data_IF_589829734779
#
_entry.id   IF_589829734779
#
_cell.length_a   1.000
_cell.length_b   1.000
_cell.length_c   1.000
_cell.angle_alpha   90.00
_cell.angle_beta   90.00
_cell.angle_gamma   90.00
#
_symmetry.space_group_name_H-M   'P 1'
#
loop_
_entity.id
_entity.type
_entity.pdbx_description
1 polymer ?
#
# COMPACT_ATOMS: atom_id res chain seq x y z
N UNK A 1 -35.59 -15.87 -21.49
CA UNK A 1 -33.82 -15.02 -21.16
C UNK A 1 -34.03 -14.63 -19.66
N UNK A 2 -34.34 -13.97 -19.66
CA UNK A 2 -34.55 -13.37 -17.74
C UNK A 2 -34.50 -14.00 -17.03
N UNK A 3 -35.78 -14.90 -17.02
CA UNK A 3 -35.96 -15.86 -16.00
C UNK A 3 -35.00 -17.63 -15.70
N UNK A 4 -34.54 -17.41 -16.80
CA UNK A 4 -33.28 -18.14 -16.65
C UNK A 4 -32.36 -17.62 -15.97
N UNK A 5 -32.15 -16.77 -16.13
CA UNK A 5 -31.12 -16.23 -15.93
C UNK A 5 -31.45 -16.01 -13.85
N UNK A 6 -31.79 -15.35 -13.70
CA UNK A 6 -32.67 -15.12 -12.69
C UNK A 6 -32.81 -16.47 -11.84
N UNK A 7 -32.91 -17.71 -12.34
CA UNK A 7 -33.04 -18.61 -11.27
C UNK A 7 -31.72 -19.14 -11.20
N UNK A 8 -30.44 -18.86 -12.05
CA UNK A 8 -29.32 -19.30 -12.01
C UNK A 8 -28.84 -18.35 -11.00
N UNK A 9 -29.12 -17.07 -10.90
CA UNK A 9 -28.31 -16.38 -9.83
C UNK A 9 -28.78 -16.47 -8.55
N UNK A 10 -30.01 -16.49 -8.87
CA UNK A 10 -30.52 -17.13 -6.98
C UNK A 10 -30.01 -18.60 -6.62
N UNK A 11 -29.82 -19.50 -7.35
CA UNK A 11 -29.03 -20.48 -7.12
C UNK A 11 -27.31 -20.65 -6.29
N UNK A 12 -26.98 -19.53 -7.02
CA UNK A 12 -25.44 -19.05 -6.99
C UNK A 12 -25.37 -18.28 -5.70
N UNK A 13 -26.45 -17.23 -5.58
CA UNK A 13 -26.16 -16.71 -3.89
C UNK A 13 -26.55 -17.54 -2.93
N UNK A 14 -27.43 -18.41 -3.12
CA UNK A 14 -27.99 -18.83 -2.25
C UNK A 14 -26.71 -20.14 -1.84
N UNK A 15 -25.79 -20.53 -2.93
CA UNK A 15 -24.51 -21.10 -2.48
C UNK A 15 -23.53 -21.23 -1.84
N UNK A 16 -23.38 -19.78 -2.37
CA UNK A 16 -22.31 -19.03 -1.28
C UNK A 16 -22.68 -18.69 -0.09
N UNK A 17 -23.91 -18.01 -0.14
CA UNK A 17 -24.24 -17.91 1.38
C UNK A 17 -24.93 -19.17 2.28
N UNK A 18 -25.14 -20.15 1.22
CA UNK A 18 -25.33 -21.01 2.38
C UNK A 18 -23.96 -21.84 3.47
N UNK A 19 -23.00 -21.47 2.70
CA UNK A 19 -21.27 -21.98 3.79
C UNK A 19 -21.26 -20.83 4.63
N UNK A 20 -21.25 -21.11 5.85
CA UNK A 20 -21.22 -20.13 6.77
C UNK A 20 -19.18 -19.96 6.65
N UNK A 21 -18.74 -21.12 6.37
CA UNK A 21 -16.62 -20.79 5.79
C UNK A 21 -16.68 -19.67 4.88
N UNK A 22 -17.34 -20.00 3.89
CA UNK A 22 -17.60 -18.54 2.77
C UNK A 22 -17.82 -17.35 3.03
N UNK A 23 -18.71 -17.47 4.05
CA UNK A 23 -19.50 -16.03 4.71
C UNK A 23 -17.78 -15.60 5.33
N UNK A 24 -17.36 -16.37 6.25
CA UNK A 24 -16.23 -15.77 7.09
C UNK A 24 -15.20 -15.39 5.93
N UNK A 25 -14.95 -15.98 4.98
CA UNK A 25 -13.38 -15.84 4.28
C UNK A 25 -14.10 -14.72 2.76
N UNK A 26 -15.60 -14.40 2.77
CA UNK A 26 -15.79 -12.96 1.59
C UNK A 26 -15.33 -11.83 2.74
N UNK A 27 -16.10 -11.96 3.66
CA UNK A 27 -16.81 -10.85 4.66
C UNK A 27 -15.86 -10.03 5.61
N UNK A 28 -15.81 -11.59 6.33
CA UNK A 28 -14.88 -11.23 7.76
C UNK A 28 -13.34 -11.33 7.75
N UNK A 29 -12.70 -11.89 7.05
CA UNK A 29 -11.90 -12.27 6.77
C UNK A 29 -11.30 -10.45 6.18
N UNK A 30 -11.39 -10.37 4.94
CA UNK A 30 -11.70 -8.64 4.39
C UNK A 30 -12.28 -7.46 5.38
N UNK A 31 -12.76 -7.82 6.47
CA UNK A 31 -12.49 -6.46 7.30
C UNK A 31 -11.80 -6.85 8.62
N UNK A 32 -11.12 -8.19 8.66
CA UNK A 32 -10.63 -8.18 9.89
C UNK A 32 -9.11 -8.02 9.37
N UNK A 33 -8.49 -8.08 7.47
CA UNK A 33 -7.32 -8.06 7.39
C UNK A 33 -7.32 -6.23 6.97
N UNK A 34 -8.24 -5.29 6.82
CA UNK A 34 -8.36 -3.56 7.01
C UNK A 34 -7.92 -3.45 8.34
N UNK A 35 -8.35 -3.97 9.08
CA UNK A 35 -8.01 -3.59 10.83
C UNK A 35 -6.63 -3.92 10.88
N UNK A 36 -6.39 -5.11 10.17
CA UNK A 36 -5.19 -5.37 10.83
C UNK A 36 -3.74 -4.78 9.98
N UNK A 37 -4.07 -4.17 8.63
CA UNK A 37 -3.35 -3.60 8.21
C UNK A 37 -3.41 -1.92 8.41
N UNK A 38 -4.53 -1.82 8.63
CA UNK A 38 -4.61 -0.49 8.88
C UNK A 38 -3.89 0.01 10.36
N UNK A 39 -3.77 -0.63 11.13
CA UNK A 39 -2.97 -0.43 12.56
C UNK A 39 -1.63 -1.29 12.45
N UNK A 40 -1.59 -2.30 11.65
CA UNK A 40 0.22 -2.96 12.17
C UNK A 40 0.94 -2.48 11.08
N UNK A 41 0.09 -2.12 9.74
CA UNK A 41 1.32 -1.72 9.01
C UNK A 41 1.45 0.08 9.19
N UNK A 42 2.39 0.28 10.19
CA UNK A 42 2.48 1.59 10.90
C UNK A 42 3.57 1.97 10.64
N UNK A 43 3.72 2.99 9.23
CA UNK A 43 5.52 3.26 9.00
C UNK A 43 5.79 4.67 9.60
N UNK A 44 4.37 5.26 10.51
CA UNK A 44 5.16 6.27 11.13
C UNK A 44 6.56 5.87 12.17
N UNK A 45 7.88 6.91 11.60
CA UNK A 45 9.37 6.90 12.06
C UNK A 45 8.71 7.37 13.65
N UNK A 46 8.86 7.26 14.77
CA UNK A 46 9.07 8.16 16.47
C UNK A 46 9.62 6.62 17.49
N UNK A 47 9.98 7.60 18.19
CA UNK A 47 11.02 6.82 19.02
C UNK A 47 11.91 6.09 18.65
N UNK A 48 12.47 6.64 17.77
CA UNK A 48 13.81 6.08 17.36
C UNK A 48 15.13 5.77 18.36
N UNK A 49 14.84 4.69 19.03
CA UNK A 49 16.17 4.50 20.08
C UNK A 49 17.72 4.60 19.59
N UNK A 50 18.31 5.96 19.71
CA UNK A 50 19.47 6.23 19.52
C UNK A 50 20.66 6.23 20.37
N UNK A 51 22.00 5.54 20.09
CA UNK A 51 22.69 5.73 21.17
C UNK A 51 23.55 7.23 20.82
N UNK A 52 24.02 7.74 21.56
CA UNK A 52 25.33 8.90 21.56
C UNK A 52 26.43 8.18 21.78
N UNK A 53 27.34 8.74 20.59
CA UNK A 53 28.76 8.49 20.94
C UNK A 53 29.51 9.89 21.05
N UNK A 54 30.06 10.26 22.62
CA UNK A 54 30.56 11.46 22.38
C UNK A 54 31.69 11.66 22.99
N UNK A 55 32.66 11.81 21.99
CA UNK A 55 34.12 12.05 21.98
C UNK A 55 34.43 13.31 22.47
N UNK A 56 34.16 14.86 22.19
CA UNK A 56 33.96 15.80 22.33
C UNK A 56 33.59 15.86 23.89
N UNK A 57 32.71 15.36 24.45
CA UNK A 57 31.72 15.63 26.13
C UNK A 57 31.94 17.09 26.43
N UNK A 58 31.45 17.75 25.29
CA UNK A 58 31.46 19.37 25.41
C UNK A 58 30.33 19.65 26.20
N UNK A 59 29.71 21.04 26.47
CA UNK A 59 28.23 21.80 26.18
C UNK A 59 27.56 21.43 25.42
N UNK A 60 28.45 21.98 24.29
CA UNK A 60 27.87 21.98 22.99
C UNK A 60 27.17 20.69 22.34
N UNK A 61 27.85 19.46 22.54
CA UNK A 61 27.52 18.20 22.12
C UNK A 61 26.12 17.55 23.17
N UNK A 62 26.35 18.10 23.94
CA UNK A 62 25.22 17.73 24.99
C UNK A 62 24.06 18.07 24.94
N UNK A 63 24.16 20.00 24.34
CA UNK A 63 23.26 20.73 24.33
C UNK A 63 22.43 20.32 22.59
N UNK A 64 23.37 19.55 21.63
CA UNK A 64 22.67 19.38 20.90
C UNK A 64 21.87 17.72 20.83
N UNK A 65 22.79 16.96 21.15
CA UNK A 65 21.89 15.81 21.81
C UNK A 65 20.21 16.19 22.90
N UNK A 66 20.16 16.99 23.32
CA UNK A 66 19.60 17.14 24.35
C UNK A 66 18.62 17.47 23.43
N UNK A 67 18.44 18.37 22.77
CA UNK A 67 17.67 19.10 21.66
C UNK A 67 17.24 17.78 20.85
N UNK A 68 17.37 16.80 20.48
CA UNK A 68 17.59 15.92 19.42
C UNK A 68 16.47 14.69 20.36
N UNK A 69 17.03 14.45 21.53
CA UNK A 69 16.02 13.90 22.90
C UNK A 69 14.67 14.59 22.89
N UNK A 70 14.44 15.62 22.81
CA UNK A 70 13.14 16.63 23.16
C UNK A 70 12.26 16.63 22.28
N UNK A 71 12.98 16.48 21.13
CA UNK A 71 12.11 16.32 19.78
C UNK A 71 10.85 15.22 19.12
N UNK A 72 11.29 14.47 20.15
CA UNK A 72 9.69 13.13 20.21
C UNK A 72 9.78 12.17 19.38
N UNK A 73 11.04 12.86 18.35
CA UNK A 73 11.61 11.42 17.25
C UNK A 73 12.71 10.45 17.69
N UNK A 74 13.73 10.97 17.87
CA UNK A 74 14.61 9.93 19.13
C UNK A 74 14.64 10.23 20.29
N UNK A 75 14.70 8.66 20.76
CA UNK A 75 14.92 8.42 21.96
C UNK A 75 16.19 7.72 22.38
N UNK A 76 17.08 8.61 22.69
CA UNK A 76 18.01 8.48 23.60
C UNK A 76 17.98 6.72 24.74
N UNK A 77 18.78 5.88 24.19
CA UNK A 77 18.81 4.36 25.26
C UNK A 77 20.17 4.04 25.53
N UNK A 78 20.91 4.72 25.10
CA UNK A 78 22.82 4.75 25.99
C UNK A 78 23.43 5.89 25.17
N UNK A 79 24.17 5.66 26.19
CA UNK A 79 26.02 6.62 25.88
C UNK A 79 26.83 5.52 25.61
N UNK A 80 27.69 5.65 24.49
CA UNK A 80 28.72 4.45 24.15
C UNK A 80 30.13 4.88 24.08
N UNK A 81 31.20 4.43 24.64
CA UNK A 81 32.63 4.69 24.72
C UNK A 81 33.34 4.52 23.42
N UNK A 82 33.00 3.39 22.38
CA UNK A 82 33.74 2.89 21.34
C UNK A 82 33.06 2.92 20.15
N UNK A 83 33.40 2.74 18.72
CA UNK A 83 33.28 2.11 17.67
C UNK A 83 32.85 0.87 17.58
N UNK A 84 33.62 0.02 18.18
CA UNK A 84 33.34 -1.12 17.94
C UNK A 84 31.59 -1.82 19.03
N UNK A 85 31.48 -0.92 20.11
CA UNK A 85 30.40 -0.95 20.85
C UNK A 85 28.87 -0.21 20.29
N UNK A 86 29.66 1.27 18.99
CA UNK A 86 28.66 1.21 18.01
C UNK A 86 27.82 -0.02 17.17
N UNK A 87 28.98 -0.33 16.44
CA UNK A 87 29.00 -1.41 15.43
C UNK A 87 27.81 -2.45 16.08
N UNK A 88 28.61 -3.05 17.55
CA UNK A 88 27.62 -4.43 17.90
C UNK A 88 26.18 -4.13 18.39
N UNK A 89 25.78 -2.60 18.30
CA UNK A 89 24.21 -1.93 18.93
C UNK A 89 23.73 -2.09 17.68
N UNK A 90 24.42 -1.59 16.71
CA UNK A 90 23.43 -1.43 15.22
C UNK A 90 23.79 -2.64 14.61
N UNK A 91 24.22 -4.05 14.68
CA UNK A 91 24.15 -5.35 14.27
C UNK A 91 22.98 -5.86 14.75
N UNK A 92 23.16 -5.69 15.93
CA UNK A 92 21.61 -6.37 17.17
C UNK A 92 20.66 -5.84 17.10
N UNK A 93 20.25 -4.64 16.35
CA UNK A 93 19.13 -4.23 15.95
C UNK A 93 18.89 -3.35 17.78
N UNK A 94 19.57 -3.12 18.29
CA UNK A 94 19.13 -2.66 19.43
C UNK A 94 19.15 -1.09 19.69
N UNK A 95 19.67 -0.42 18.98
CA UNK A 95 19.89 0.68 18.61
C UNK A 95 19.36 0.97 16.80
N UNK A 96 19.06 2.04 16.16
CA UNK A 96 18.81 2.59 14.69
C UNK A 96 19.68 3.30 14.15
N UNK A 97 19.80 4.67 15.44
CA UNK A 97 20.80 5.59 15.08
C UNK A 97 21.89 5.50 16.14
N UNK A 98 23.35 6.17 15.78
CA UNK A 98 23.91 6.40 16.69
C UNK A 98 24.91 8.06 16.01
N UNK A 99 24.34 8.38 16.96
CA UNK A 99 24.82 9.83 16.93
C UNK A 99 26.43 9.91 17.42
N UNK A 100 27.32 10.32 16.48
CA UNK A 100 28.93 10.15 16.58
C UNK A 100 29.25 12.06 16.96
N UNK A 101 30.17 12.37 17.96
CA UNK A 101 30.52 13.75 18.19
C UNK A 101 31.97 13.43 18.35
N UNK A 102 32.53 13.92 17.33
CA UNK A 102 34.12 14.21 16.83
C UNK A 102 34.78 14.78 18.27
N UNK A 103 36.03 14.14 18.61
CA UNK A 103 36.91 15.00 19.21
C UNK A 103 37.26 16.60 18.56
N UNK A 104 37.24 17.35 19.20
CA UNK A 104 37.28 18.70 18.81
C UNK A 104 35.94 19.25 18.30
N UNK A 105 34.86 18.80 18.28
CA UNK A 105 33.69 19.42 18.03
C UNK A 105 33.14 20.84 18.34
N UNK A 106 33.26 21.04 19.94
CA UNK A 106 32.92 22.21 20.09
C UNK A 106 33.93 23.47 19.84
N UNK A 107 35.17 23.17 20.05
CA UNK A 107 36.80 23.82 19.52
C UNK A 107 35.90 24.43 18.22
N UNK A 108 35.87 23.60 16.97
CA UNK A 108 35.66 23.93 15.53
C UNK A 108 34.28 24.83 15.62
N UNK A 109 33.26 24.56 16.34
CA UNK A 109 32.07 25.30 16.41
C UNK A 109 32.30 26.94 16.97
N UNK A 110 33.18 26.99 17.75
CA UNK A 110 33.49 28.45 18.04
C UNK A 110 34.48 28.83 18.01
N UNK A 111 35.31 28.07 16.96
CA UNK A 111 36.44 28.79 15.98
C UNK A 111 36.00 28.98 15.00
N UNK A 112 34.18 28.98 14.30
CA UNK A 112 33.39 29.65 13.35
C UNK A 112 33.73 28.57 12.34
N UNK A 113 34.31 27.38 12.36
CA UNK A 113 34.39 26.23 11.08
C UNK A 113 33.48 25.49 11.68
N UNK A 114 33.40 24.27 10.74
CA UNK A 114 32.11 23.63 10.33
C UNK A 114 32.81 22.12 11.13
N UNK A 115 31.99 22.03 12.35
CA UNK A 115 31.70 20.68 12.93
C UNK A 115 31.01 19.90 12.50
N UNK A 116 31.97 18.41 11.77
CA UNK A 116 30.83 17.32 11.55
C UNK A 116 30.19 16.49 12.65
N UNK A 117 28.87 16.65 12.41
CA UNK A 117 28.20 15.37 13.14
C UNK A 117 27.97 13.98 12.35
N UNK A 118 28.21 13.04 12.69
CA UNK A 118 27.94 11.82 12.27
C UNK A 118 27.00 11.12 12.88
N UNK A 119 26.30 10.65 11.69
CA UNK A 119 24.93 9.51 12.02
C UNK A 119 25.08 8.23 11.36
N UNK A 120 25.30 7.34 11.94
CA UNK A 120 25.38 5.92 11.20
C UNK A 120 23.96 5.11 11.80
N UNK A 121 23.51 4.50 10.70
CA UNK A 121 22.00 4.39 11.11
C UNK A 121 22.09 3.00 9.70
N UNK A 122 21.09 1.82 10.47
CA UNK A 122 21.19 0.79 9.46
C UNK A 122 20.22 1.06 8.32
N UNK A 123 20.97 0.99 6.90
CA UNK A 123 20.63 1.07 6.18
C UNK A 123 19.30 0.46 5.59
N UNK A 124 19.32 -1.22 6.02
CA UNK A 124 18.09 -2.18 5.07
C UNK A 124 17.04 -1.67 5.41
N UNK A 125 16.32 -0.94 5.85
CA UNK A 125 15.04 -0.18 5.65
C UNK A 125 15.41 1.58 4.97
N UNK A 126 15.67 1.40 3.77
CA UNK A 126 15.93 2.51 3.06
C UNK A 126 15.19 3.70 3.37
N UNK A 127 13.95 3.71 3.26
CA UNK A 127 12.77 4.31 3.66
C UNK A 127 12.81 5.01 4.97
N UNK A 128 12.61 4.19 5.98
CA UNK A 128 12.89 4.66 7.61
C UNK A 128 14.61 5.20 7.46
N UNK A 129 15.95 4.66 7.29
CA UNK A 129 17.30 5.35 6.74
C UNK A 129 16.62 7.32 6.43
N UNK A 130 15.99 6.95 5.31
CA UNK A 130 15.77 8.76 4.51
C UNK A 130 14.37 9.10 5.43
N UNK A 131 14.09 8.82 6.47
CA UNK A 131 13.11 9.44 7.29
C UNK A 131 13.74 10.43 8.63
N UNK A 132 15.16 9.62 9.07
CA UNK A 132 15.66 9.80 10.04
C UNK A 132 16.38 10.54 9.80
N UNK A 133 17.26 10.49 8.62
CA UNK A 133 17.97 11.67 8.08
C UNK A 133 17.52 12.87 7.85
N UNK A 134 16.65 13.17 7.25
CA UNK A 134 15.58 14.12 7.09
C UNK A 134 15.61 14.94 8.50
N UNK A 135 15.10 14.07 9.54
CA UNK A 135 14.96 14.43 10.53
C UNK A 135 16.06 15.43 11.42
N UNK A 136 16.93 14.41 11.32
CA UNK A 136 18.84 15.00 11.76
C UNK A 136 19.09 16.22 10.97
N UNK A 137 18.95 16.41 9.56
CA UNK A 137 19.32 17.30 9.12
C UNK A 137 18.71 18.96 9.66
N UNK A 138 17.41 18.76 9.39
CA UNK A 138 16.36 19.72 10.54
C UNK A 138 16.70 20.03 11.33
N UNK A 139 16.76 19.40 12.42
CA UNK A 139 17.40 20.13 14.12
C UNK A 139 19.15 20.41 14.20
N UNK A 140 19.67 19.75 13.11
CA UNK A 140 20.92 20.38 13.11
C UNK A 140 20.66 21.85 12.51
N UNK A 141 19.96 22.20 11.03
CA UNK A 141 19.69 23.28 11.09
C UNK A 141 19.30 24.37 12.01
N UNK A 142 18.45 24.05 12.68
CA UNK A 142 18.07 24.78 13.89
C UNK A 142 18.85 24.79 14.59
N UNK A 143 19.71 23.86 15.02
CA UNK A 143 20.95 24.33 16.05
C UNK A 143 22.24 25.35 15.72
N UNK A 144 22.31 24.83 14.26
CA UNK A 144 22.84 26.06 13.65
C UNK A 144 22.49 27.17 13.66
N UNK A 145 21.31 27.66 13.54
CA UNK A 145 20.34 29.15 13.73
C UNK A 145 20.74 29.24 15.33
N UNK A 146 20.50 28.46 16.01
CA UNK A 146 20.51 28.87 17.59
C UNK A 146 22.15 29.89 17.71
N UNK A 147 23.12 28.77 16.73
CA UNK A 147 24.54 28.83 17.29
C UNK A 147 24.75 30.77 16.94
N UNK A 148 24.33 30.64 15.38
CA UNK A 148 24.47 32.27 14.52
C UNK A 148 24.06 33.25 15.17
N UNK A 149 22.42 33.01 16.07
CA UNK A 149 21.83 33.95 16.60
C UNK A 149 22.63 34.54 18.09
N UNK A 150 22.98 32.92 19.03
CA UNK A 150 23.97 33.54 20.45
C UNK A 150 25.06 34.10 19.61
N UNK A 151 26.31 34.07 18.64
CA UNK A 151 27.45 34.53 18.59
C UNK A 151 27.08 36.24 17.95
N UNK A 152 26.01 36.22 17.19
CA UNK A 152 25.36 37.98 16.60
C UNK A 152 25.15 38.60 17.85
N UNK A 153 24.41 38.11 18.89
CA UNK A 153 24.16 38.97 19.63
C UNK A 153 25.34 39.17 21.06
N UNK A 154 26.19 38.44 20.94
CA UNK A 154 27.29 38.34 21.47
C UNK A 154 28.56 39.94 20.92
N UNK A 155 28.10 39.53 19.86
CA UNK A 155 29.40 40.88 19.11
C UNK A 155 28.54 42.01 18.88
N UNK A 156 27.08 41.96 18.68
CA UNK A 156 26.64 43.37 18.14
C UNK A 156 26.19 44.24 19.93
N UNK A 157 25.76 43.59 20.77
CA UNK A 157 24.42 44.07 21.77
C UNK A 157 23.56 44.08 21.17
N UNK A 158 22.77 44.15 20.45
CA UNK A 158 21.34 43.91 19.96
C UNK A 158 21.49 42.35 18.38
N UNK A 159 21.05 41.42 18.92
CA UNK A 159 20.84 41.02 17.50
C UNK A 159 19.58 41.54 16.64
N UNK A 160 20.79 42.09 14.95
CA UNK A 160 19.89 42.49 14.02
C UNK A 160 18.67 40.93 13.98
N UNK A 161 17.47 41.80 13.96
CA UNK A 161 16.60 40.77 13.51
C UNK A 161 16.92 40.67 12.08
N UNK A 162 17.44 39.66 11.94
CA UNK A 162 17.42 39.31 10.29
C UNK A 162 15.88 38.06 10.22
N UNK A 163 15.33 38.64 9.07
CA UNK A 163 14.54 37.58 8.93
C UNK A 163 15.30 36.47 8.16
N UNK A 164 14.46 34.92 8.86
CA UNK A 164 14.71 33.78 8.78
C UNK A 164 13.90 33.56 7.51
N UNK A 165 14.21 32.41 6.37
CA UNK A 165 13.83 31.36 5.82
C UNK A 165 13.24 30.12 6.98
N UNK A 166 11.78 29.94 6.99
CA UNK A 166 11.58 28.71 7.45
C UNK A 166 10.99 27.74 6.57
N UNK A 167 11.36 26.61 6.26
CA UNK A 167 10.56 26.49 5.84
C UNK A 167 9.49 25.39 6.30
N UNK A 168 8.15 26.36 5.78
CA UNK A 168 6.60 25.66 6.26
C UNK A 168 6.45 24.27 5.61
N UNK A 169 6.59 23.29 5.72
CA UNK A 169 6.30 22.07 4.87
C UNK A 169 4.95 21.67 5.31
N UNK A 170 4.06 21.79 4.22
CA UNK A 170 2.85 21.08 4.50
C UNK A 170 2.62 20.04 3.63
N UNK A 171 2.29 18.75 3.71
CA UNK A 171 1.20 18.04 3.07
C UNK A 171 0.05 18.00 2.46
N UNK A 172 -0.22 18.16 1.24
CA UNK A 172 -1.31 18.58 0.41
C UNK A 172 -2.46 17.98 0.56
N UNK A 173 -1.98 16.47 0.64
CA UNK A 173 -2.83 15.28 0.73
C UNK A 173 -2.30 14.52 2.18
N UNK A 174 -3.21 14.12 2.93
CA UNK A 174 -2.49 13.33 4.16
C UNK A 174 -1.71 14.44 4.98
N UNK A 175 -1.81 15.45 5.95
CA UNK A 175 -1.23 15.99 6.16
C UNK A 175 -0.26 15.96 7.39
N UNK A 176 -1.46 15.28 8.26
CA UNK A 176 -0.49 14.57 9.41
C UNK A 176 0.35 13.11 9.19
N UNK A 177 0.63 13.10 7.71
CA UNK A 177 1.24 11.75 6.94
C UNK A 177 0.57 10.41 7.51
N UNK A 178 -0.69 10.08 8.18
CA UNK A 178 -0.61 9.01 8.73
C UNK A 178 -0.29 8.03 8.01
N UNK A 179 -0.05 6.57 8.16
CA UNK A 179 -0.53 5.82 7.52
C UNK A 179 -2.39 4.92 6.76
N UNK A 180 -3.01 5.07 7.38
CA UNK A 180 -4.40 4.91 7.53
C UNK A 180 -4.69 4.94 5.62
N UNK A 181 -4.71 6.55 5.88
CA UNK A 181 -5.13 6.61 4.22
C UNK A 181 -4.19 6.45 3.49
N UNK A 182 -3.45 5.82 3.10
CA UNK A 182 -2.22 5.05 2.47
C UNK A 182 -2.94 3.86 1.67
N UNK A 183 -2.90 3.11 3.57
CA UNK A 183 -2.73 1.73 2.82
C UNK A 183 -4.19 0.94 3.18
N UNK A 184 -5.65 1.94 3.33
CA UNK A 184 -6.74 1.20 2.99
C UNK A 184 -7.33 1.06 1.84
N UNK A 185 -7.37 2.13 1.17
CA UNK A 185 -7.68 1.81 -0.51
C UNK A 185 -6.62 0.79 -1.12
N UNK A 186 -5.39 0.93 -0.81
CA UNK A 186 -4.44 -0.53 -1.50
C UNK A 186 -5.08 -1.97 -0.59
N UNK A 187 -5.55 -1.95 0.10
CA UNK A 187 -6.03 -3.23 0.90
C UNK A 187 -7.40 -3.66 0.23
N UNK A 188 -7.77 -2.65 -0.33
CA UNK A 188 -9.57 -2.79 -1.23
C UNK A 188 -9.12 -3.27 -2.24
N UNK A 189 -7.51 -2.57 -3.03
CA UNK A 189 -7.71 -3.29 -4.45
C UNK A 189 -7.05 -4.83 -4.29
N UNK A 190 -6.26 -5.18 -3.47
CA UNK A 190 -5.58 -6.36 -2.81
C UNK A 190 -6.87 -7.52 -2.85
N UNK A 191 -7.55 -7.41 -1.95
CA UNK A 191 -8.69 -8.61 -1.36
C UNK A 191 -9.66 -8.63 -2.42
N UNK A 192 -10.05 -7.55 -3.04
CA UNK A 192 -11.05 -7.60 -4.16
C UNK A 192 -10.32 -8.81 -5.37
N UNK A 193 -9.18 -8.28 -5.78
CA UNK A 193 -8.57 -9.17 -6.59
C UNK A 193 -8.32 -10.38 -6.20
N UNK A 194 -7.52 -10.75 -5.08
CA UNK A 194 -7.76 -12.20 -4.36
C UNK A 194 -9.24 -12.80 -4.50
N UNK A 195 -9.90 -12.17 -3.73
CA UNK A 195 -11.32 -12.97 -3.62
C UNK A 195 -11.74 -12.82 -5.01
N UNK A 196 -12.49 -12.15 -5.88
CA UNK A 196 -12.59 -12.14 -7.51
C UNK A 196 -12.00 -13.34 -8.62
N UNK A 197 -10.30 -13.38 -8.59
CA UNK A 197 -9.57 -14.60 -8.87
C UNK A 197 -10.02 -15.47 -8.51
N UNK A 198 -10.13 -15.96 -7.13
CA UNK A 198 -10.17 -17.32 -6.57
C UNK A 198 -11.49 -17.56 -6.68
N UNK A 199 -12.89 -16.58 -6.61
CA UNK A 199 -13.79 -17.21 -6.94
C UNK A 199 -14.03 -17.43 -8.56
N UNK A 200 -13.68 -16.63 -9.41
CA UNK A 200 -13.51 -16.98 -10.83
C UNK A 200 -13.27 -18.11 -11.52
N UNK A 201 -12.03 -18.09 -10.96
CA UNK A 201 -10.96 -19.53 -11.63
C UNK A 201 -11.23 -20.85 -10.59
N UNK A 202 -12.76 -20.74 -9.85
CA UNK A 202 -13.23 -22.14 -9.41
C UNK A 202 -14.87 -22.25 -10.05
N UNK A 203 -15.09 -21.18 -10.58
CA UNK A 203 -16.16 -20.88 -10.74
C UNK A 203 -16.64 -22.16 -12.33
N UNK A 204 -16.77 -22.43 -12.85
CA UNK A 204 -16.70 -23.46 -14.33
C UNK A 204 -15.68 -24.75 -13.81
N UNK A 205 -14.63 -24.48 -12.52
CA UNK A 205 -14.18 -26.12 -12.79
C UNK A 205 -14.74 -27.22 -11.31
N UNK A 206 -15.24 -26.17 -10.59
CA UNK A 206 -16.19 -26.92 -9.66
C UNK A 206 -17.34 -27.40 -10.19
N UNK A 207 -18.39 -27.23 -11.19
CA UNK A 207 -19.08 -27.60 -12.11
C UNK A 207 -18.49 -28.84 -13.01
N UNK A 208 -17.21 -29.45 -13.62
CA UNK A 208 -16.20 -29.88 -13.96
C UNK A 208 -16.40 -30.80 -12.80
N UNK A 209 -15.62 -30.86 -11.92
CA UNK A 209 -15.56 -31.83 -10.67
C UNK A 209 -16.74 -32.32 -10.07
N UNK A 210 -17.64 -31.70 -10.15
CA UNK A 210 -19.23 -32.15 -9.43
C UNK A 210 -19.95 -32.78 -10.50
N UNK A 211 -19.70 -32.75 -12.09
CA UNK A 211 -20.02 -33.68 -13.08
C UNK A 211 -21.69 -32.62 -13.75
N UNK A 212 -21.66 -31.51 -13.14
CA UNK A 212 -23.03 -31.19 -13.52
C UNK A 212 -22.26 -30.49 -14.70
N UNK A 213 -21.33 -29.81 -15.13
CA UNK A 213 -20.97 -29.46 -16.58
C UNK A 213 -21.68 -29.85 -17.72
N UNK A 214 -22.09 -31.69 -18.19
CA UNK A 214 -22.58 -32.42 -18.97
C UNK A 214 -23.87 -31.90 -18.79
N UNK A 215 -24.53 -31.62 -17.43
CA UNK A 215 -25.92 -31.05 -17.64
C UNK A 215 -26.53 -29.80 -17.69
N UNK A 216 -25.50 -28.91 -17.66
CA UNK A 216 -25.38 -27.33 -18.03
C UNK A 216 -25.23 -27.84 -19.57
N UNK A 217 -24.51 -28.38 -20.32
CA UNK A 217 -24.33 -28.13 -21.65
C UNK A 217 -25.52 -28.47 -22.79
N UNK A 218 -26.33 -29.89 -22.08
CA UNK A 218 -27.30 -30.01 -22.74
C UNK A 218 -28.76 -29.24 -22.48
N UNK A 219 -28.58 -28.24 -21.32
CA UNK A 219 -29.62 -27.08 -21.58
C UNK A 219 -29.79 -26.16 -22.81
N UNK A 220 -30.82 -25.10 -22.98
CA UNK A 220 -30.77 -23.81 -24.14
C UNK A 220 -29.96 -22.99 -23.49
N UNK A 221 -29.31 -23.21 -22.44
CA UNK A 221 -28.37 -21.68 -21.96
C UNK A 221 -27.16 -21.36 -22.76
N UNK A 222 -27.03 -20.02 -24.03
CA UNK A 222 -26.29 -19.45 -24.39
C UNK A 222 -24.93 -19.94 -23.25
N UNK A 223 -24.20 -19.62 -24.05
CA UNK A 223 -22.16 -19.41 -23.42
C UNK A 223 -22.03 -18.10 -23.12
N UNK A 224 -22.77 -16.85 -23.09
CA UNK A 224 -22.50 -15.52 -22.89
C UNK A 224 -23.65 -15.69 -21.61
N UNK A 225 -24.72 -16.22 -21.78
CA UNK A 225 -25.73 -16.54 -20.35
C UNK A 225 -25.46 -16.87 -19.05
N UNK A 226 -24.65 -18.24 -19.11
CA UNK A 226 -23.78 -19.13 -18.52
C UNK A 226 -22.88 -18.48 -17.65
N UNK A 227 -21.91 -17.45 -18.34
CA UNK A 227 -21.02 -16.95 -17.74
C UNK A 227 -21.14 -16.17 -17.00
N UNK A 228 -22.33 -14.88 -17.40
CA UNK A 228 -22.77 -13.70 -16.73
C UNK A 228 -23.57 -14.65 -15.32
N UNK A 229 -24.41 -15.27 -15.68
CA UNK A 229 -25.11 -16.31 -14.29
C UNK A 229 -24.49 -16.50 -13.10
N UNK A 230 -22.76 -17.20 -13.67
CA UNK A 230 -21.88 -17.16 -12.42
C UNK A 230 -20.95 -15.73 -12.12
N UNK A 231 -20.71 -15.30 -13.16
CA UNK A 231 -19.69 -14.27 -12.06
C UNK A 231 -20.75 -12.48 -11.81
N UNK A 232 -21.79 -12.15 -12.01
CA UNK A 232 -22.70 -11.46 -11.50
C UNK A 232 -22.73 -10.76 -10.12
N UNK A 233 -23.05 -12.93 -9.38
CA UNK A 233 -22.62 -12.96 -7.93
C UNK A 233 -21.23 -12.49 -7.31
N UNK A 234 -20.24 -12.20 -8.07
CA UNK A 234 -19.03 -11.93 -7.79
C UNK A 234 -18.67 -10.90 -8.03
N UNK A 235 -19.73 -9.99 -9.07
CA UNK A 235 -19.75 -8.70 -8.88
C UNK A 235 -20.45 -7.40 -7.96
N UNK A 236 -21.41 -8.35 -7.60
CA UNK A 236 -22.50 -8.10 -6.24
C UNK A 236 -21.69 -8.45 -4.91
N UNK A 237 -20.71 -9.38 -4.60
CA UNK A 237 -19.62 -9.69 -3.46
C UNK A 237 -18.65 -8.72 -3.53
N UNK A 238 -18.09 -8.32 -4.90
CA UNK A 238 -16.95 -7.24 -5.10
C UNK A 238 -17.44 -5.54 -4.27
N UNK A 239 -18.40 -5.34 -4.95
CA UNK A 239 -19.33 -4.28 -4.84
C UNK A 239 -19.37 -4.13 -3.11
N UNK A 240 -19.82 -5.11 -2.13
CA UNK A 240 -20.30 -5.10 -1.14
C UNK A 240 -18.63 -5.06 0.17
N UNK A 241 -17.51 -5.68 -0.90
CA UNK A 241 -16.34 -5.87 -0.05
C UNK A 241 -15.63 -4.53 -0.13
N UNK A 242 -15.87 -3.15 -1.33
CA UNK A 242 -15.60 -2.18 -1.58
C UNK A 242 -16.40 -1.42 -0.65
N UNK A 243 -17.95 -1.41 -0.30
CA UNK A 243 -18.32 -0.87 0.63
C UNK A 243 -17.92 -1.21 1.94
N UNK A 244 -17.90 -2.41 2.18
CA UNK A 244 -17.97 -2.95 3.60
C UNK A 244 -16.46 -1.97 4.17
N UNK A 245 -14.76 -2.47 3.31
CA UNK A 245 -13.92 -1.87 3.28
C UNK A 245 -14.03 -0.77 3.33
N UNK A 246 -14.68 0.07 2.98
CA UNK A 246 -15.26 1.51 2.80
C UNK A 246 -15.59 2.35 3.98
N UNK A 247 -16.33 1.70 4.82
CA UNK A 247 -17.34 1.53 5.65
C UNK A 247 -16.07 1.44 6.98
N UNK A 248 -15.06 0.39 7.11
CA UNK A 248 -14.85 0.19 8.12
C UNK A 248 -13.39 1.63 7.73
N UNK A 249 -12.77 1.91 6.68
CA UNK A 249 -11.90 2.66 6.37
C UNK A 249 -12.61 3.83 7.28
N UNK A 250 -13.77 4.48 6.84
CA UNK A 250 -14.46 5.53 7.35
C UNK A 250 -14.30 5.31 8.88
N UNK A 251 -15.03 4.39 9.65
CA UNK A 251 -15.47 4.87 10.82
C UNK A 251 -14.69 4.43 11.97
N UNK A 252 -13.47 3.49 11.48
CA UNK A 252 -12.50 2.79 12.08
C UNK A 252 -11.30 3.56 12.30
N UNK A 253 -10.69 4.66 11.13
CA UNK A 253 -9.67 4.75 10.79
C UNK A 253 -9.84 6.25 10.71
N UNK A 254 -10.60 7.21 10.25
CA UNK A 254 -11.01 8.31 10.11
C UNK A 254 -10.77 8.78 8.21
N UNK A 255 -10.79 7.35 7.56
CA UNK A 255 -10.37 7.50 6.00
C UNK A 255 -11.49 7.34 5.20
N UNK A 256 -12.58 8.43 5.08
CA UNK A 256 -13.66 8.50 4.14
C UNK A 256 -13.27 8.30 3.03
N UNK A 257 -14.21 8.19 2.17
CA UNK A 257 -14.05 8.51 0.32
C UNK A 257 -14.17 9.89 0.22
N UNK A 258 -13.05 10.52 -0.17
CA UNK A 258 -13.03 12.02 -0.48
C UNK A 258 -13.77 12.08 -1.84
N UNK A 259 -13.63 11.53 -3.16
CA UNK A 259 -14.08 11.43 -4.41
C UNK A 259 -15.45 11.14 -4.70
N UNK A 260 -16.08 10.75 -5.72
CA UNK A 260 -16.88 10.65 -6.16
C UNK A 260 -17.41 8.91 -6.33
N UNK A 261 -18.76 9.13 -5.07
CA UNK A 261 -18.98 7.20 -5.45
C UNK A 261 -19.14 6.95 -6.96
N UNK A 262 -20.04 7.80 -7.80
CA UNK A 262 -19.77 7.35 -8.85
C UNK A 262 -18.94 6.59 -9.63
N UNK A 263 -17.82 7.25 -9.75
CA UNK A 263 -16.58 7.41 -10.08
C UNK A 263 -16.14 5.64 -9.40
N UNK A 264 -15.85 5.82 -8.04
CA UNK A 264 -15.52 4.65 -8.03
C UNK A 264 -16.09 3.23 -8.14
N UNK A 265 -17.87 3.36 -8.02
CA UNK A 265 -18.70 2.45 -8.69
C UNK A 265 -18.25 1.93 -9.84
N UNK A 266 -17.75 3.11 -11.22
CA UNK A 266 -17.51 2.43 -12.58
C UNK A 266 -16.03 2.32 -12.30
N UNK A 267 -15.46 2.72 -11.93
CA UNK A 267 -14.04 1.86 -11.54
C UNK A 267 -13.60 0.26 -11.39
N UNK A 268 -14.41 0.42 -10.32
CA UNK A 268 -14.86 -0.90 -9.37
C UNK A 268 -15.12 -1.79 -10.78
N UNK A 269 -16.56 -1.98 -11.27
CA UNK A 269 -16.88 -2.31 -12.48
C UNK A 269 -15.62 -2.92 -13.29
N UNK A 270 -15.35 -1.23 -14.29
CA UNK A 270 -14.01 -2.45 -15.08
C UNK A 270 -12.73 -2.57 -14.75
N UNK A 271 -12.87 -2.88 -13.25
CA UNK A 271 -11.83 -3.67 -12.65
C UNK A 271 -12.04 -5.52 -12.52
N UNK A 272 -13.48 -5.28 -11.81
CA UNK A 272 -14.03 -6.53 -11.70
C UNK A 272 -14.46 -7.18 -13.25
N UNK A 273 -14.55 -6.60 -13.96
CA UNK A 273 -14.63 -6.87 -15.76
C UNK A 273 -13.23 -7.69 -15.51
N UNK A 274 -11.60 -7.16 -15.59
CA UNK A 274 -10.52 -7.75 -15.35
C UNK A 274 -10.21 -8.58 -14.60
N UNK A 275 -10.74 -8.66 -13.44
CA UNK A 275 -10.22 -9.97 -12.34
C UNK A 275 -10.56 -10.56 -12.89
N UNK A 276 -12.12 -11.08 -12.96
CA UNK A 276 -13.09 -11.90 -13.18
C UNK A 276 -12.93 -12.31 -14.68
N UNK A 277 -12.66 -11.43 -15.54
CA UNK A 277 -11.92 -12.36 -16.65
C UNK A 277 -10.89 -13.28 -16.66
N UNK A 278 -9.52 -12.53 -15.85
CA UNK A 278 -8.46 -13.50 -15.52
C UNK A 278 -8.87 -14.58 -14.83
N UNK A 279 -9.73 -14.77 -14.05
CA UNK A 279 -9.82 -16.00 -13.63
C UNK A 279 -10.66 -16.50 -14.43
N UNK A 280 -11.53 -16.40 -15.04
CA UNK A 280 -12.27 -17.10 -15.67
C UNK A 280 -11.81 -17.98 -17.05
N UNK A 281 -10.31 -16.96 -17.34
CA UNK A 281 -9.63 -18.25 -18.11
C UNK A 281 -8.67 -19.20 -17.41
N UNK A 282 -8.56 -18.85 -16.54
CA UNK A 282 -7.83 -19.75 -15.71
C UNK A 282 -8.59 -21.06 -15.46
N UNK A 283 -9.85 -20.64 -15.07
CA UNK A 283 -10.87 -21.71 -15.07
C UNK A 283 -11.56 -22.65 -16.59
N UNK A 284 -10.79 -21.76 -17.16
CA UNK A 284 -11.40 -22.69 -18.68
C UNK A 284 -9.87 -23.66 -18.77
N UNK A 285 -9.31 -23.83 -18.64
CA UNK A 285 -7.62 -24.12 -18.36
C UNK A 285 -7.59 -25.18 -17.26
N UNK A 286 -8.29 -25.07 -16.26
CA UNK A 286 -8.05 -25.55 -15.28
C UNK A 286 -8.59 -26.93 -15.10
N UNK A 287 -8.45 -28.29 -14.76
CA UNK A 287 -9.14 -29.13 -14.53
C UNK A 287 -9.40 -29.63 -13.49
N UNK A 288 -9.38 -29.11 -12.14
CA UNK A 288 -9.31 -29.57 -10.58
C UNK A 288 -9.54 -28.13 -10.11
N UNK A 289 -10.26 -27.81 -9.16
CA UNK A 289 -10.59 -26.73 -8.09
C UNK A 289 -8.91 -26.14 -7.40
N UNK A 290 -8.12 -27.44 -6.90
CA UNK A 290 -6.93 -27.12 -6.56
C UNK A 290 -5.86 -26.70 -7.78
N UNK A 291 -6.15 -27.24 -8.78
CA UNK A 291 -4.94 -26.66 -9.94
C UNK A 291 -5.60 -25.43 -10.17
N UNK A 292 -6.82 -25.19 -9.98
CA UNK A 292 -6.97 -23.47 -10.37
C UNK A 292 -6.32 -21.93 -9.33
N UNK A 293 -6.76 -22.84 -7.87
CA UNK A 293 -6.47 -21.89 -7.03
C UNK A 293 -4.82 -21.88 -7.38
N UNK A 294 -4.05 -22.73 -7.39
CA UNK A 294 -2.47 -22.58 -7.52
C UNK A 294 -2.36 -21.65 -8.64
N UNK A 295 -2.73 -22.27 -9.87
CA UNK A 295 -2.34 -21.13 -11.25
C UNK A 295 -2.99 -19.78 -10.65
N UNK A 296 -4.26 -19.06 -9.71
CA UNK A 296 -4.43 -17.66 -9.41
C UNK A 296 -3.50 -17.27 -8.37
N UNK A 297 -3.25 -18.00 -7.74
CA UNK A 297 -2.40 -17.35 -7.04
C UNK A 297 -0.66 -16.83 -7.14
N UNK A 298 -0.45 -18.14 -8.35
CA UNK A 298 0.35 -18.06 -9.15
C UNK A 298 0.80 -16.72 -9.92
N UNK A 299 -0.55 -16.23 -10.64
CA UNK A 299 -0.67 -14.94 -10.90
C UNK A 299 -0.82 -13.88 -9.86
N UNK A 300 -1.55 -13.80 -8.85
CA UNK A 300 -1.82 -12.82 -7.78
C UNK A 300 -0.30 -12.34 -7.40
N UNK A 301 0.15 -13.36 -6.62
CA UNK A 301 1.38 -12.86 -6.42
C UNK A 301 2.36 -11.78 -6.64
N UNK A 302 2.91 -12.00 -8.29
CA UNK A 302 3.57 -11.17 -9.00
C UNK A 302 2.78 -9.85 -9.61
N UNK A 303 1.42 -9.88 -9.81
CA UNK A 303 0.11 -9.02 -9.84
C UNK A 303 0.31 -7.94 -8.73
N UNK A 304 0.27 -8.53 -7.64
CA UNK A 304 0.12 -7.77 -6.59
C UNK A 304 1.90 -6.95 -6.30
N UNK A 305 2.91 -7.83 -6.36
CA UNK A 305 3.90 -6.63 -6.28
C UNK A 305 4.32 -6.18 -7.61
N UNK A 306 3.78 -6.42 -8.98
CA UNK A 306 3.77 -5.25 -9.93
C UNK A 306 2.74 -4.25 -9.89
N UNK A 307 2.11 -3.86 -9.08
CA UNK A 307 0.76 -3.04 -8.78
C UNK A 307 1.18 -1.78 -8.25
N UNK A 308 1.87 -1.44 -7.61
CA UNK A 308 2.22 -0.09 -7.06
C UNK A 308 2.22 -0.12 -5.40
N UNK A 309 1.85 -1.48 -5.21
CA UNK A 309 1.25 -1.52 -3.69
C UNK A 309 2.46 -1.61 -2.88
N UNK A 310 3.10 -2.44 -2.76
CA UNK A 310 4.33 -2.23 -2.15
C UNK A 310 5.97 -1.78 -2.56
N UNK A 311 6.06 -1.38 -3.68
CA UNK A 311 7.14 -0.40 -4.44
C UNK A 311 6.77 -0.26 -5.12
N UNK A 312 7.19 1.82 -5.70
CA UNK A 312 6.69 2.39 -6.56
C UNK A 312 7.26 1.70 -8.04
N UNK A 313 6.51 1.99 -9.04
CA UNK A 313 6.20 1.13 -10.09
C UNK A 313 7.81 2.16 -11.18
N UNK A 314 7.93 3.05 -10.01
CA UNK A 314 9.02 3.88 -10.70
C UNK A 314 10.22 3.33 -10.72
N UNK A 315 10.30 2.57 -9.83
CA UNK A 315 11.54 2.38 -9.21
C UNK A 315 11.97 0.89 -9.67
N UNK A 316 11.34 0.26 -10.53
CA UNK A 316 11.51 -0.90 -11.35
C UNK A 316 12.32 -0.81 -12.22
N UNK A 317 13.36 -1.74 -12.65
CA UNK A 317 13.72 -1.79 -13.77
C UNK A 317 12.94 -1.87 -14.92
N UNK A 318 13.12 -1.57 -16.27
CA UNK A 318 12.26 -1.02 -17.15
C UNK A 318 11.33 -2.26 -18.06
N UNK A 319 12.14 -3.51 -18.03
CA UNK A 319 11.53 -4.47 -18.31
C UNK A 319 9.90 -4.67 -17.24
N UNK A 320 10.42 -4.89 -15.84
CA UNK A 320 9.75 -5.00 -15.39
C UNK A 320 8.09 -4.31 -15.00
N UNK A 321 8.24 -3.16 -15.61
CA UNK A 321 7.62 -1.57 -15.75
C UNK A 321 6.68 -1.71 -16.79
N UNK A 322 7.02 -2.57 -17.89
CA UNK A 322 6.50 -2.66 -19.26
C UNK A 322 5.31 -3.56 -18.68
N UNK A 323 5.47 -4.71 -18.31
CA UNK A 323 5.13 -6.12 -17.55
C UNK A 323 3.59 -5.59 -16.78
N UNK A 324 3.98 -4.27 -15.88
CA UNK A 324 2.88 -3.70 -15.40
C UNK A 324 2.11 -2.92 -15.75
N UNK A 325 1.98 -3.01 -17.61
CA UNK A 325 1.08 -2.55 -18.25
C UNK A 325 -0.12 -3.63 -18.96
N UNK A 326 0.28 -4.83 -18.45
CA UNK A 326 -0.42 -5.70 -18.64
C UNK A 326 -1.70 -5.81 -16.96
N UNK A 327 -1.21 -5.58 -15.82
CA UNK A 327 -1.35 -5.52 -14.78
C UNK A 327 -2.63 -4.94 -14.23
N UNK A 328 -4.10 -5.08 -14.39
CA UNK A 328 -5.36 -4.30 -14.00
C UNK A 328 -5.22 -3.80 -12.44
N UNK A 329 -4.38 -4.35 -11.58
CA UNK A 329 -4.17 -3.71 -10.34
C UNK A 329 -3.58 -2.47 -10.07
N UNK A 330 -2.47 -2.14 -11.49
CA UNK A 330 -1.63 -0.86 -11.15
C UNK A 330 -2.42 0.09 -11.68
N UNK A 331 -3.80 0.25 -12.49
CA UNK A 331 -4.45 1.52 -12.95
C UNK A 331 -5.36 1.06 -11.68
N UNK A 332 -6.18 0.47 -10.91
CA UNK A 332 -7.13 0.65 -10.08
C UNK A 332 -6.55 1.02 -8.46
N UNK A 333 -5.33 0.88 -8.74
CA UNK A 333 -4.38 1.03 -7.40
C UNK A 333 -4.11 2.86 -7.67
N UNK A 334 -3.88 3.38 -8.41
CA UNK A 334 -4.05 4.71 -9.13
C UNK A 334 -5.34 5.32 -8.72
N UNK A 335 -6.42 4.85 -9.48
CA UNK A 335 -7.61 5.77 -9.10
C UNK A 335 -7.75 5.34 -7.80
N UNK A 336 -8.34 4.09 -6.93
CA UNK A 336 -8.79 4.41 -5.92
C UNK A 336 -7.86 5.31 -4.58
N UNK A 337 -6.43 5.30 -4.87
CA UNK A 337 -5.49 5.95 -4.45
C UNK A 337 -5.91 7.61 -4.37
N UNK A 338 -6.62 7.99 -6.13
CA UNK A 338 -6.97 9.24 -6.01
C UNK A 338 -7.90 9.49 -5.96
N UNK A 339 -9.33 8.45 -5.35
CA UNK A 339 -10.64 8.89 -5.10
C UNK A 339 -10.50 9.04 -3.81
N UNK A 340 -9.94 8.65 -3.21
CA UNK A 340 -10.02 8.65 -1.42
C UNK A 340 -9.07 9.55 -0.85
N UNK A 341 -7.73 9.41 -1.36
CA UNK A 341 -7.05 10.41 -0.43
C UNK A 341 -6.94 12.07 -1.37
N UNK A 342 -7.46 11.93 -2.57
CA UNK A 342 -7.07 13.05 -3.58
C UNK A 342 -8.45 13.86 -3.87
N UNK A 343 -9.64 13.33 -4.09
CA UNK A 343 -10.83 13.29 -4.50
C UNK A 343 -10.66 13.58 -5.91
N UNK A 344 -10.11 13.01 -6.64
CA UNK A 344 -10.15 13.34 -8.23
C UNK A 344 -10.95 13.16 -9.24
N UNK A 345 -11.67 13.61 -9.42
CA UNK A 345 -12.84 13.43 -10.83
C UNK A 345 -12.32 13.07 -12.16
N UNK A 346 -12.99 12.80 -13.04
CA UNK A 346 -12.93 11.91 -13.70
C UNK A 346 -12.04 12.49 -15.22
N UNK A 347 -11.74 13.54 -15.39
CA UNK A 347 -10.72 14.73 -15.80
C UNK A 347 -9.06 13.81 -15.80
N UNK A 348 -8.81 13.57 -14.82
CA UNK A 348 -7.72 13.04 -13.81
C UNK A 348 -7.38 11.43 -13.99
N UNK A 349 -8.19 10.52 -13.94
CA UNK A 349 -8.29 9.21 -14.18
C UNK A 349 -9.11 8.52 -15.48
N UNK A 350 -9.62 9.40 -16.03
CA UNK A 350 -9.95 8.67 -17.70
C UNK A 350 -9.52 7.96 -18.35
N UNK A 351 -7.54 7.99 -18.05
CA UNK A 351 -6.88 7.22 -18.86
C UNK A 351 -6.57 5.83 -18.23
N UNK A 352 -6.71 5.60 -16.73
CA UNK A 352 -6.93 4.57 -16.05
C UNK A 352 -7.83 3.75 -16.26
N UNK A 353 -9.29 4.57 -16.59
CA UNK A 353 -10.51 3.57 -16.68
C UNK A 353 -10.37 3.13 -18.12
N UNK A 354 -9.70 3.82 -18.99
CA UNK A 354 -9.46 3.47 -20.52
C UNK A 354 -9.07 2.10 -20.50
N UNK A 355 -7.53 2.12 -20.16
CA UNK A 355 -6.91 1.28 -19.87
C UNK A 355 -7.38 -0.04 -19.51
N UNK A 356 -8.59 0.09 -18.10
CA UNK A 356 -9.11 -1.21 -17.02
C UNK A 356 -10.00 -1.61 -18.30
N UNK A 357 -10.54 -0.65 -19.06
CA UNK A 357 -11.94 -0.93 -19.78
C UNK A 357 -11.45 -2.35 -21.10
N UNK A 358 -10.38 -1.54 -21.60
CA UNK A 358 -9.14 -2.41 -22.83
C UNK A 358 -9.09 -3.72 -22.00
N UNK A 359 -8.16 -3.46 -20.95
CA UNK A 359 -8.10 -5.26 -20.31
C UNK A 359 -9.02 -5.51 -20.06
N UNK A 360 -10.35 -5.07 -19.56
CA UNK A 360 -11.18 -6.12 -18.86
C UNK A 360 -12.17 -6.59 -20.26
N UNK A 361 -12.20 -5.62 -21.29
CA UNK A 361 -13.40 -6.41 -22.72
C UNK A 361 -12.05 -7.01 -23.32
N UNK A 362 -10.71 -7.00 -23.76
CA UNK A 362 -9.83 -8.16 -24.24
C UNK A 362 -10.02 -9.48 -23.53
N UNK A 363 -10.22 -9.59 -22.10
CA UNK A 363 -9.48 -10.66 -21.08
C UNK A 363 -11.01 -11.41 -20.95
N UNK A 364 -12.16 -10.34 -21.09
CA UNK A 364 -13.71 -11.26 -21.49
C UNK A 364 -14.22 -11.71 -22.32
N UNK A 365 -13.54 -11.08 -23.07
CA UNK A 365 -13.63 -11.79 -25.12
C UNK A 365 -13.23 -13.05 -25.07
N UNK A 366 -11.69 -12.93 -25.00
CA UNK A 366 -10.77 -14.78 -24.81
C UNK A 366 -11.84 -15.41 -23.99
N UNK A 367 -12.36 -15.51 -22.71
CA UNK A 367 -12.50 -16.06 -21.79
C UNK A 367 -13.84 -16.72 -22.09
N UNK A 368 -14.63 -15.83 -22.70
CA UNK A 368 -15.57 -16.22 -23.55
C UNK A 368 -15.52 -17.09 -24.91
N UNK A 369 -14.60 -16.50 -25.81
CA UNK A 369 -14.29 -17.47 -26.27
C UNK A 369 -13.66 -18.96 -26.48
N UNK A 370 -12.44 -18.96 -25.78
CA UNK A 370 -12.26 -20.37 -25.00
C UNK A 370 -12.98 -21.10 -24.34
N UNK A 371 -14.32 -20.59 -23.68
CA UNK A 371 -15.08 -21.55 -23.47
C UNK A 371 -15.89 -22.26 -24.56
N UNK A 372 -15.49 -23.82 -24.17
CA UNK A 372 -16.44 -24.78 -25.02
C UNK A 372 -17.50 -25.33 -24.65
N UNK A 373 -18.77 -25.32 -25.28
CA UNK A 373 -19.71 -26.02 -25.30
C UNK A 373 -19.83 -27.15 -25.77
N UNK A 374 -18.70 -28.15 -25.57
CA UNK A 374 -18.10 -29.16 -25.90
C UNK A 374 -17.60 -29.84 -25.16
N UNK A 375 -17.79 -30.97 -25.05
CA UNK A 375 -16.97 -32.28 -24.18
C UNK A 375 -16.35 -32.98 -25.26
N UNK A 376 -14.92 -32.67 -24.79
CA UNK A 376 -14.03 -33.29 -25.98
C UNK A 376 -12.32 -32.63 -25.86
#
# INVERSE_FOLDING_TARGET
MFERLRAMLIKEFIQVFRDPRMRIVLFVLPALQTIIFGYAVNMDVKNIPTAIFDRDNSSESRELAAIMASSGYFRIVKHIGSDDEARKLLDRGTVRLVLGFEHGFSEKLRGGETAPLQALLDGSDSNTAGVVMGYLARLATEYNGRLQSAYLSRLAGQTPRIGRVELASRAWFNPNLESPPFYVPAVITNILFVITMLLSSMAIVREKEIGTIEQVIVTPIRKGEFILGKTLPFVLIGYIDVFLISAVGALVFDTPVRGSLWLLFLATTLFLMSSLGIGLLISTVSHTQQQAMMSAFFIIFPAMLLSGFAFPIENMPEPAQWLTLLNPLRYYMVIIRGIFMKGVGFGIIWPQLAALAGIGVVVLLVAVARFKKTVG
#
